data_IF_970967406100
#
_entry.id   IF_970967406100
#
_cell.length_a   1.000
_cell.length_b   1.000
_cell.length_c   1.000
_cell.angle_alpha   90.00
_cell.angle_beta   90.00
_cell.angle_gamma   90.00
#
_symmetry.space_group_name_H-M   'P 1'
#
loop_
_entity.id
_entity.type
_entity.pdbx_description
1 polymer ?
#
# COMPACT_ATOMS: atom_id res chain seq x y z
N UNK A 1 -5.36 5.62 3.55
CA UNK A 1 -5.02 3.83 3.53
C UNK A 1 -4.28 3.56 2.28
N UNK A 2 -4.16 4.46 1.24
CA UNK A 2 -3.50 3.72 0.05
C UNK A 2 -2.41 3.67 -0.54
N UNK A 3 -1.33 4.13 0.84
CA UNK A 3 0.47 3.64 1.23
C UNK A 3 0.28 2.24 1.56
N UNK A 4 -0.80 1.91 2.48
CA UNK A 4 -0.42 0.46 3.17
C UNK A 4 -0.98 -0.21 1.97
N UNK A 5 -2.15 -0.05 1.51
CA UNK A 5 -2.65 -0.86 0.44
C UNK A 5 -1.50 -0.93 -0.98
N UNK A 6 -0.80 -0.45 -0.70
CA UNK A 6 0.07 -0.51 -2.01
C UNK A 6 1.37 -1.23 -1.54
N UNK A 7 1.59 -1.33 -0.04
CA UNK A 7 2.49 -1.91 0.32
C UNK A 7 2.03 -3.51 0.60
N UNK A 8 1.18 -3.64 0.60
CA UNK A 8 0.09 -5.10 0.94
C UNK A 8 0.25 -5.67 -0.76
N UNK A 9 -0.19 -4.82 -1.26
CA UNK A 9 -0.25 -5.57 -2.95
C UNK A 9 0.93 -5.47 -3.77
N UNK A 10 2.30 -5.42 -3.07
CA UNK A 10 3.50 -5.86 -3.75
C UNK A 10 3.99 -7.32 -3.20
N UNK A 11 3.27 -7.61 -2.13
CA UNK A 11 2.96 -9.26 -2.24
C UNK A 11 1.98 -9.71 -3.15
N UNK A 12 2.72 -10.67 -4.05
CA UNK A 12 1.78 -11.38 -4.96
C UNK A 12 1.02 -12.30 -4.13
N UNK A 13 -0.40 -13.07 -4.62
CA UNK A 13 -1.03 -13.80 -3.86
C UNK A 13 -0.44 -15.22 -3.65
N UNK A 14 0.93 -15.96 -4.55
CA UNK A 14 1.63 -16.77 -4.59
C UNK A 14 2.43 -16.85 -3.50
N UNK A 15 3.19 -15.77 -3.58
CA UNK A 15 4.17 -15.76 -2.63
C UNK A 15 3.46 -15.17 -1.09
N UNK A 16 2.05 -15.08 -0.47
CA UNK A 16 2.24 -14.79 0.71
C UNK A 16 2.28 -16.21 1.27
N UNK A 17 2.85 -16.54 2.39
CA UNK A 17 3.04 -17.70 2.99
C UNK A 17 3.03 -17.01 4.78
N UNK A 18 2.70 -17.92 5.36
CA UNK A 18 2.81 -17.39 7.25
C UNK A 18 4.31 -16.77 7.56
N UNK A 19 4.98 -16.73 6.57
CA UNK A 19 6.51 -16.49 7.04
C UNK A 19 7.62 -15.31 5.75
N UNK A 20 5.93 -14.95 5.28
CA UNK A 20 6.60 -13.81 4.04
C UNK A 20 4.85 -13.08 3.99
N UNK A 21 4.52 -12.19 4.87
CA UNK A 21 3.24 -11.60 4.70
C UNK A 21 3.50 -10.01 3.88
N UNK A 22 5.05 -9.46 4.51
CA UNK A 22 5.19 -8.19 4.13
C UNK A 22 6.60 -8.30 2.95
N UNK A 23 6.85 -7.38 2.13
CA UNK A 23 7.89 -7.40 1.20
C UNK A 23 9.06 -6.82 1.92
N UNK A 24 10.27 -7.47 0.93
CA UNK A 24 11.47 -7.15 1.71
C UNK A 24 11.76 -5.40 1.99
N UNK A 25 12.24 -5.16 3.07
CA UNK A 25 12.54 -3.84 2.96
C UNK A 25 13.22 -2.87 1.90
N UNK A 26 14.36 -3.58 0.84
CA UNK A 26 14.67 -3.58 0.17
C UNK A 26 14.34 -3.39 -1.39
N UNK A 27 12.94 -4.07 -1.19
CA UNK A 27 12.68 -4.36 -2.76
C UNK A 27 11.66 -3.19 -3.30
N UNK A 28 12.49 -2.94 -4.22
CA UNK A 28 12.82 -1.69 -5.57
C UNK A 28 11.11 -1.31 -5.65
N UNK A 29 10.30 -2.43 -6.17
CA UNK A 29 9.02 -2.02 -6.42
C UNK A 29 8.17 -1.55 -5.68
N UNK A 30 8.51 -1.76 -4.09
CA UNK A 30 7.82 -0.64 -3.52
C UNK A 30 7.55 0.90 -3.24
N UNK A 31 8.65 1.43 -3.20
CA UNK A 31 8.57 2.86 -3.26
C UNK A 31 8.04 3.72 -4.71
N UNK A 32 7.89 3.12 -5.71
CA UNK A 32 7.56 3.86 -6.66
C UNK A 32 6.20 3.53 -6.87
N UNK A 33 5.59 2.15 -6.45
CA UNK A 33 4.05 1.59 -5.91
C UNK A 33 3.38 2.75 -4.95
N UNK A 34 3.68 2.45 -3.51
CA UNK A 34 3.68 3.67 -2.87
C UNK A 34 3.25 5.37 -3.19
N UNK A 35 4.14 5.57 -4.03
CA UNK A 35 4.49 7.07 -4.55
C UNK A 35 3.61 7.38 -6.05
N UNK A 36 2.77 6.11 -6.56
CA UNK A 36 1.81 6.44 -7.36
C UNK A 36 0.40 6.05 -6.78
N UNK A 37 0.50 5.49 -5.66
CA UNK A 37 -1.16 5.18 -4.88
C UNK A 37 -1.41 6.55 -3.92
N UNK A 38 -0.02 7.15 -3.55
CA UNK A 38 -0.27 8.80 -2.72
C UNK A 38 -0.76 9.60 -3.60
N UNK A 39 -0.23 9.45 -4.86
CA UNK A 39 -0.46 10.86 -6.06
C UNK A 39 -1.98 10.54 -6.46
N UNK A 40 -2.47 9.41 -6.77
CA UNK A 40 -3.43 9.42 -7.08
C UNK A 40 -4.73 9.85 -5.88
N UNK A 41 -4.70 9.35 -4.80
CA UNK A 41 -5.19 9.62 -3.74
C UNK A 41 -4.95 11.12 -2.96
N UNK A 42 -3.78 11.86 -3.71
CA UNK A 42 -3.84 12.83 -2.68
C UNK A 42 -4.61 13.98 -4.22
N UNK A 43 -4.13 13.56 -5.23
CA UNK A 43 -4.76 14.53 -6.34
C UNK A 43 -6.27 14.42 -6.13
N UNK A 44 -7.27 13.29 -5.68
CA UNK A 44 -8.81 12.75 -4.91
C UNK A 44 -8.45 13.66 -3.67
N UNK A 45 -8.98 14.20 -3.03
CA UNK A 45 -8.77 14.51 -1.73
C UNK A 45 -9.31 13.60 -0.38
N UNK A 46 -8.91 12.89 0.05
CA UNK A 46 -9.02 12.19 0.85
C UNK A 46 -10.62 12.58 1.38
N UNK A 47 -11.58 11.77 1.20
CA UNK A 47 -12.69 11.41 1.87
C UNK A 47 -12.66 11.88 3.34
N UNK A 48 -13.30 12.82 4.35
CA UNK A 48 -13.22 12.85 5.72
C UNK A 48 -14.17 11.87 6.06
N UNK A 49 -14.18 10.57 6.16
CA UNK A 49 -14.98 9.45 6.77
C UNK A 49 -14.87 10.43 8.71
N UNK A 50 -15.84 11.05 8.96
CA UNK A 50 -15.54 11.38 10.06
C UNK A 50 -15.06 9.98 10.44
N UNK A 51 -14.42 9.89 12.09
CA UNK A 51 -14.02 9.18 12.80
C UNK A 51 -15.38 8.87 13.60
N UNK A 52 -16.32 7.94 13.60
CA UNK A 52 -17.82 7.91 14.81
C UNK A 52 -17.47 6.43 15.56
N UNK A 53 -16.28 6.23 16.55
CA UNK A 53 -16.90 5.73 17.76
C UNK A 53 -15.70 6.08 18.58
#
# INVERSE_FOLDING_TARGET
>A
MAAAEAIAGCVAADELTSSYIIPSVFDTRVAPAVAAAVQATAVTPPAVTSEEN
#
